data_IF_402184807348
#
_entry.id   IF_402184807348
#
_cell.length_a   1.000
_cell.length_b   1.000
_cell.length_c   1.000
_cell.angle_alpha   90.00
_cell.angle_beta   90.00
_cell.angle_gamma   90.00
#
_symmetry.space_group_name_H-M   'P 1'
#
loop_
_entity.id
_entity.type
_entity.pdbx_description
1 polymer ?
#
# COMPACT_ATOMS: atom_id res chain seq x y z
N UNK A 1 17.65 -19.97 -9.03
CA UNK A 1 17.87 -18.42 -9.19
C UNK A 1 16.31 -17.70 -8.37
N UNK A 2 17.11 -17.90 -6.89
CA UNK A 2 16.00 -17.08 -6.08
C UNK A 2 17.09 -15.45 -6.18
N UNK A 3 16.18 -14.77 -6.64
CA UNK A 3 15.93 -12.83 -6.85
C UNK A 3 15.83 -12.58 -5.38
N UNK A 4 16.88 -11.83 -4.56
CA UNK A 4 16.29 -11.04 -3.78
C UNK A 4 16.10 -9.86 -4.13
N UNK A 5 14.98 -9.13 -2.99
CA UNK A 5 14.41 -7.72 -3.74
C UNK A 5 13.80 -7.28 -2.30
N UNK A 6 13.69 -6.03 -2.23
CA UNK A 6 13.08 -5.45 -1.49
C UNK A 6 11.46 -5.77 -1.21
N UNK A 7 11.20 -6.98 -1.89
CA UNK A 7 9.99 -7.58 -1.43
C UNK A 7 9.85 -8.68 -1.26
N UNK A 8 11.02 -9.29 -1.54
CA UNK A 8 11.80 -10.47 -0.61
C UNK A 8 11.53 -10.29 0.68
N UNK A 9 11.35 -11.58 1.34
CA UNK A 9 11.66 -11.88 3.04
C UNK A 9 12.75 -11.55 3.75
N UNK A 10 13.90 -11.57 3.02
CA UNK A 10 15.22 -10.96 3.04
C UNK A 10 15.39 -9.91 3.31
N UNK A 11 14.35 -9.08 2.69
CA UNK A 11 14.13 -7.11 2.46
C UNK A 11 15.41 -6.92 1.40
N UNK A 12 15.56 -5.23 1.42
CA UNK A 12 16.19 -4.57 0.89
C UNK A 12 17.59 -4.54 0.78
N UNK A 13 18.39 -5.36 0.21
CA UNK A 13 19.56 -6.01 -0.31
C UNK A 13 20.55 -4.33 0.01
N UNK A 14 21.87 -4.55 0.48
CA UNK A 14 23.09 -3.52 0.64
C UNK A 14 24.16 -4.31 0.07
N UNK A 15 24.50 -3.55 -1.08
CA UNK A 15 25.65 -4.12 -1.61
C UNK A 15 26.89 -2.84 -1.66
N UNK A 16 27.94 -2.72 -0.65
CA UNK A 16 29.00 -1.78 -1.22
C UNK A 16 28.54 -0.81 -0.51
N UNK A 17 27.56 -1.11 0.80
CA UNK A 17 27.25 0.46 1.22
C UNK A 17 25.71 1.17 0.18
N UNK A 18 25.40 0.77 -0.97
CA UNK A 18 24.33 0.89 -1.37
C UNK A 18 22.85 0.16 -1.63
N UNK A 19 22.19 0.92 -1.43
CA UNK A 19 20.72 0.10 -2.03
C UNK A 19 20.38 -0.98 -3.05
N UNK A 20 19.76 -1.58 -3.49
CA UNK A 20 20.29 -2.57 -4.91
C UNK A 20 18.19 -2.79 -4.99
N UNK A 21 18.21 -3.18 -5.96
CA UNK A 21 15.87 -3.51 -5.90
C UNK A 21 16.36 -4.83 -6.03
N UNK A 22 17.29 -5.58 -7.03
CA UNK A 22 17.25 -6.69 -6.93
C UNK A 22 18.87 -7.61 -6.82
N UNK A 23 19.12 -8.55 -6.37
CA UNK A 23 20.35 -9.17 -6.32
C UNK A 23 19.93 -10.93 -6.24
N UNK A 24 20.81 -11.18 -7.10
CA UNK A 24 21.20 -12.81 -7.49
C UNK A 24 21.86 -13.16 -6.89
N UNK A 25 22.54 -13.80 -6.08
CA UNK A 25 23.51 -14.61 -5.00
C UNK A 25 24.52 -15.60 -6.36
N UNK A 26 23.80 -16.22 -7.07
CA UNK A 26 23.81 -17.62 -7.60
C UNK A 26 24.83 -17.20 -8.91
N UNK A 27 24.42 -16.31 -9.30
CA UNK A 27 25.02 -15.52 -10.72
C UNK A 27 26.17 -14.39 -10.73
N UNK A 28 26.10 -13.73 -9.05
CA UNK A 28 26.18 -12.35 -8.79
C UNK A 28 25.80 -11.10 -9.44
N UNK A 29 24.90 -11.47 -9.68
CA UNK A 29 23.82 -10.40 -10.63
C UNK A 29 23.32 -9.40 -9.62
N UNK A 30 23.11 -7.77 -10.05
CA UNK A 30 22.49 -6.98 -9.32
C UNK A 30 21.25 -6.18 -10.82
N UNK A 31 20.25 -6.15 -10.04
CA UNK A 31 19.00 -5.27 -11.05
C UNK A 31 19.28 -3.92 -10.48
N UNK A 32 18.89 -3.22 -11.36
CA UNK A 32 18.68 -2.27 -11.41
C UNK A 32 17.55 -1.36 -11.92
N UNK A 33 16.54 -0.90 -11.47
CA UNK A 33 15.17 -0.43 -12.16
C UNK A 33 15.53 1.61 -11.91
N UNK A 34 15.82 1.95 -12.40
CA UNK A 34 15.87 3.44 -13.05
C UNK A 34 14.63 4.02 -13.20
N UNK A 35 14.19 5.08 -12.16
CA UNK A 35 13.11 5.67 -11.95
C UNK A 35 13.42 7.11 -12.92
N UNK A 36 13.17 7.16 -14.06
CA UNK A 36 13.54 7.94 -14.71
C UNK A 36 13.97 9.73 -14.55
N UNK A 37 12.93 10.12 -13.44
CA UNK A 37 12.93 11.34 -12.99
C UNK A 37 13.82 11.55 -11.77
N UNK A 38 14.30 10.45 -11.15
CA UNK A 38 15.09 10.23 -10.14
C UNK A 38 16.65 10.19 -10.50
N UNK A 39 16.79 9.40 -11.35
CA UNK A 39 18.04 9.43 -11.84
C UNK A 39 18.59 9.73 -13.13
N UNK A 40 18.02 10.78 -13.63
CA UNK A 40 18.34 11.57 -14.73
C UNK A 40 18.31 10.92 -16.11
N UNK A 41 17.28 10.22 -16.57
CA UNK A 41 17.35 9.64 -17.80
C UNK A 41 17.53 10.43 -19.15
N UNK A 42 18.63 10.39 -19.72
CA UNK A 42 19.00 11.24 -21.10
C UNK A 42 17.81 11.24 -21.79
N UNK A 43 16.76 10.55 -22.19
CA UNK A 43 15.94 10.15 -23.40
C UNK A 43 14.58 10.97 -23.01
N UNK A 44 14.45 11.12 -21.43
CA UNK A 44 13.00 11.63 -20.87
C UNK A 44 13.52 13.28 -20.65
N UNK A 45 14.69 13.60 -19.76
CA UNK A 45 15.27 15.09 -19.68
C UNK A 45 16.18 15.70 -20.62
N UNK A 46 16.21 16.84 -20.49
CA UNK A 46 17.67 17.44 -20.68
C UNK A 46 18.83 17.63 -19.46
N UNK A 47 19.73 16.94 -19.74
CA UNK A 47 20.99 16.62 -19.02
C UNK A 47 21.04 18.31 -17.82
N UNK A 48 20.74 19.53 -18.58
CA UNK A 48 20.85 20.69 -18.36
C UNK A 48 19.76 21.56 -17.27
N UNK A 49 18.65 20.67 -17.63
CA UNK A 49 17.46 20.72 -16.62
C UNK A 49 17.71 20.30 -15.06
N UNK A 50 16.97 20.96 -14.20
CA UNK A 50 16.68 21.23 -12.78
C UNK A 50 15.70 20.09 -12.30
N UNK A 51 16.27 19.04 -11.60
CA UNK A 51 15.58 18.06 -10.58
C UNK A 51 15.06 19.14 -9.59
N UNK A 52 13.57 19.06 -9.21
CA UNK A 52 12.78 20.44 -8.34
C UNK A 52 12.80 19.68 -7.09
N UNK A 53 13.42 18.22 -7.11
CA UNK A 53 13.16 17.42 -5.84
C UNK A 53 14.45 17.57 -5.34
N UNK A 54 15.31 17.63 -5.66
CA UNK A 54 16.97 17.43 -5.51
C UNK A 54 17.93 18.85 -5.63
N UNK A 55 17.47 19.18 -6.38
CA UNK A 55 18.10 20.85 -7.12
C UNK A 55 19.23 20.55 -7.51
N UNK A 56 19.02 19.73 -8.22
CA UNK A 56 20.37 19.23 -9.11
C UNK A 56 19.89 19.06 -10.58
N UNK A 57 21.21 19.03 -11.63
CA UNK A 57 20.79 19.21 -12.43
C UNK A 57 20.13 17.37 -13.18
N UNK A 58 19.54 17.19 -14.09
CA UNK A 58 19.29 15.85 -14.33
C UNK A 58 20.85 15.10 -14.97
N UNK A 59 21.45 15.86 -15.56
CA UNK A 59 22.76 15.46 -16.24
C UNK A 59 23.86 14.82 -14.82
N UNK A 60 23.57 15.67 -13.68
CA UNK A 60 24.26 15.37 -12.18
C UNK A 60 23.91 13.84 -11.47
N UNK A 61 22.53 14.01 -11.68
CA UNK A 61 21.87 12.57 -11.43
C UNK A 61 22.40 11.74 -12.70
N UNK A 62 22.10 11.60 -13.05
CA UNK A 62 22.64 10.31 -14.33
C UNK A 62 24.18 10.14 -14.15
N UNK A 63 25.23 11.27 -13.82
CA UNK A 63 26.06 10.65 -13.46
C UNK A 63 26.47 9.59 -12.39
N UNK A 64 25.92 10.33 -10.93
CA UNK A 64 26.10 9.70 -9.95
C UNK A 64 25.25 8.05 -10.25
N UNK A 65 23.98 7.68 -10.66
CA UNK A 65 23.91 6.62 -11.50
C UNK A 65 24.63 5.74 -11.76
N UNK A 66 25.78 6.07 -12.94
CA UNK A 66 26.27 5.88 -13.83
C UNK A 66 27.59 5.34 -12.98
N UNK A 67 27.87 6.26 -12.01
CA UNK A 67 29.37 6.33 -11.06
C UNK A 67 28.82 4.91 -10.13
N UNK A 68 27.75 4.30 -9.80
CA UNK A 68 27.28 3.62 -8.94
C UNK A 68 27.28 2.11 -9.65
N UNK A 69 27.17 2.57 -11.29
CA UNK A 69 27.06 0.98 -11.91
C UNK A 69 28.29 0.50 -12.33
N UNK A 70 29.14 1.37 -12.48
CA UNK A 70 30.92 1.15 -12.37
C UNK A 70 31.17 0.72 -11.32
N UNK A 71 30.88 1.39 -9.97
CA UNK A 71 31.32 0.54 -8.93
C UNK A 71 31.13 -1.08 -8.54
N UNK A 72 29.96 -0.88 -9.13
CA UNK A 72 29.57 -2.59 -8.80
C UNK A 72 30.23 -3.22 -10.20
N UNK A 73 30.66 -2.88 -11.19
CA UNK A 73 30.98 -3.45 -12.14
C UNK A 73 32.57 -3.87 -11.97
N UNK A 74 33.24 -2.79 -11.34
CA UNK A 74 35.07 -2.66 -10.83
C UNK A 74 34.69 -3.51 -9.57
N UNK A 75 34.03 -4.00 -9.02
CA UNK A 75 33.92 -5.37 -7.93
C UNK A 75 33.51 -6.84 -8.28
N UNK A 76 33.38 -6.78 -9.66
CA UNK A 76 33.18 -7.86 -10.41
C UNK A 76 31.35 -8.47 -10.24
N UNK A 77 30.63 -7.01 -9.68
CA UNK A 77 29.19 -7.84 -9.86
C UNK A 77 28.86 -7.52 -11.75
N UNK A 78 28.36 -8.64 -12.07
CA UNK A 78 27.03 -8.37 -13.62
C UNK A 78 25.80 -7.18 -12.57
N UNK A 79 25.74 -6.27 -13.77
CA UNK A 79 24.33 -5.30 -13.67
C UNK A 79 24.02 -4.93 -14.27
N UNK A 80 22.19 -4.92 -14.51
CA UNK A 80 21.64 -5.55 -15.28
C UNK A 80 20.57 -4.09 -15.33
N UNK A 81 20.46 -3.22 -15.93
CA UNK A 81 20.17 -2.14 -15.53
C UNK A 81 18.28 -2.27 -16.81
N UNK A 82 17.39 -1.37 -15.95
CA UNK A 82 16.36 -0.90 -16.81
C UNK A 82 15.44 0.34 -16.43
N UNK A 83 15.30 1.03 -17.30
CA UNK A 83 15.08 2.09 -17.32
C UNK A 83 13.60 2.41 -17.29
N UNK A 84 13.10 3.16 -16.92
CA UNK A 84 10.88 3.43 -16.52
C UNK A 84 10.92 3.64 -17.78
N UNK A 85 10.97 4.46 -18.65
CA UNK A 85 10.53 4.77 -20.14
C UNK A 85 10.89 3.42 -20.96
N UNK A 86 11.97 2.67 -20.76
CA UNK A 86 12.46 1.34 -22.01
C UNK A 86 11.26 0.41 -21.30
N UNK A 87 11.36 0.37 -19.90
CA UNK A 87 10.36 -0.59 -19.61
C UNK A 87 8.58 -0.12 -19.74
N UNK A 88 8.20 1.10 -19.54
CA UNK A 88 6.75 1.45 -20.38
C UNK A 88 6.33 1.07 -21.43
N UNK A 89 7.54 1.96 -22.42
CA UNK A 89 7.42 1.18 -23.88
C UNK A 89 7.28 -0.30 -24.25
N UNK A 90 8.13 -0.41 -23.73
CA UNK A 90 7.75 -2.37 -23.98
C UNK A 90 6.69 -2.89 -23.34
N UNK A 91 6.09 -2.57 -22.15
CA UNK A 91 4.93 -2.78 -21.68
C UNK A 91 3.78 -1.99 -22.12
N UNK A 92 3.36 -1.56 -23.03
CA UNK A 92 2.67 -0.55 -23.47
C UNK A 92 1.54 -1.31 -24.20
N UNK A 93 1.77 -2.53 -24.27
CA UNK A 93 0.01 -4.02 -24.36
C UNK A 93 0.03 -4.08 -22.85
N UNK A 94 0.92 -4.56 -22.18
CA UNK A 94 0.57 -4.78 -20.72
C UNK A 94 -0.04 -3.74 -19.81
N UNK A 95 0.26 -2.42 -20.08
CA UNK A 95 -0.83 -1.48 -19.19
C UNK A 95 -2.13 -1.51 -19.59
N UNK A 96 -2.50 -1.76 -20.81
CA UNK A 96 -4.01 -1.96 -21.35
C UNK A 96 -4.43 -3.16 -21.26
N UNK A 97 -3.74 -4.39 -21.11
CA UNK A 97 -4.53 -5.36 -20.74
C UNK A 97 -4.37 -5.37 -19.29
N UNK A 98 -3.66 -4.91 -18.43
CA UNK A 98 -4.20 -4.48 -16.98
C UNK A 98 -5.21 -3.84 -16.68
N UNK A 99 -4.99 -2.65 -17.57
CA UNK A 99 -6.41 -2.04 -17.50
C UNK A 99 -7.84 -2.71 -17.68
N UNK A 100 -7.95 -3.15 -18.89
CA UNK A 100 -8.87 -4.06 -19.49
C UNK A 100 -9.40 -5.50 -18.63
N UNK A 101 -8.12 -5.79 -17.95
CA UNK A 101 -8.55 -7.16 -16.81
C UNK A 101 -8.78 -6.84 -15.60
N UNK A 102 -8.59 -5.55 -15.47
CA UNK A 102 -9.22 -4.51 -13.93
C UNK A 102 -10.48 -4.41 -14.42
N UNK A 103 -11.20 -4.53 -15.46
CA UNK A 103 -12.82 -4.12 -15.27
C UNK A 103 -13.22 -5.60 -16.27
N UNK A 104 -12.75 -6.41 -15.67
CA UNK A 104 -13.50 -7.46 -15.99
C UNK A 104 -13.55 -8.58 -14.45
N UNK A 105 -14.63 -8.56 -13.72
CA UNK A 105 -14.16 -9.22 -12.21
C UNK A 105 -13.56 -10.80 -12.53
N UNK A 106 -12.51 -10.47 -12.21
CA UNK A 106 -11.99 -12.19 -11.46
C UNK A 106 -10.54 -11.16 -10.57
N UNK A 107 -10.22 -12.36 -9.67
CA UNK A 107 -9.56 -12.63 -8.64
C UNK A 107 -8.20 -12.05 -8.82
N UNK A 108 -7.51 -11.54 -9.37
CA UNK A 108 -6.11 -11.23 -9.80
C UNK A 108 -5.41 -10.01 -9.33
N UNK A 109 -4.71 -10.23 -7.92
CA UNK A 109 -3.65 -10.04 -7.42
C UNK A 109 -3.66 -8.54 -7.26
N UNK A 110 -4.89 -7.89 -6.61
CA UNK A 110 -4.79 -6.27 -5.74
C UNK A 110 -4.05 -6.29 -4.99
N UNK A 111 -2.88 -6.90 -4.82
CA UNK A 111 -1.70 -6.37 -3.89
C UNK A 111 -2.54 -6.13 -2.40
N UNK A 112 -2.21 -6.39 -1.38
CA UNK A 112 -2.34 -5.92 -0.39
C UNK A 112 -1.86 -4.59 -0.03
N UNK A 113 -2.57 -2.97 -0.14
CA UNK A 113 -1.84 -2.08 0.13
C UNK A 113 -2.22 -1.38 1.56
N UNK A 114 -1.29 -1.45 2.31
CA UNK A 114 -1.31 -1.50 3.70
C UNK A 114 -1.69 -0.10 3.86
N UNK A 115 -1.70 1.11 3.16
CA UNK A 115 -2.60 2.47 3.48
C UNK A 115 -3.95 2.83 3.09
N UNK A 116 -4.87 1.18 2.58
CA UNK A 116 -5.88 1.41 2.60
C UNK A 116 -6.66 0.59 4.07
N UNK A 117 -5.81 0.02 5.06
CA UNK A 117 -5.85 0.21 6.10
C UNK A 117 -5.74 0.96 7.31
N UNK A 118 -5.52 2.00 6.75
CA UNK A 118 -5.25 3.63 7.32
C UNK A 118 -6.52 4.39 7.32
N UNK A 119 -6.96 4.69 8.50
CA UNK A 119 -8.04 5.47 8.94
C UNK A 119 -7.95 6.64 10.04
N UNK A 120 -8.52 7.86 9.77
CA UNK A 120 -8.11 8.52 10.76
C UNK A 120 -9.58 8.28 12.17
N UNK A 121 -9.80 8.98 13.13
CA UNK A 121 -10.48 8.32 14.14
C UNK A 121 -12.31 8.42 13.57
N UNK A 122 -12.80 8.17 14.61
CA UNK A 122 -14.18 7.75 14.17
C UNK A 122 -15.42 8.47 14.90
N UNK A 123 -15.83 9.22 14.22
CA UNK A 123 -16.90 10.22 14.11
C UNK A 123 -18.69 9.40 14.17
N UNK A 124 -19.38 9.21 15.36
CA UNK A 124 -20.07 8.87 15.40
C UNK A 124 -21.81 8.84 15.99
N UNK A 125 -22.30 9.79 15.53
CA UNK A 125 -23.50 10.39 16.66
C UNK A 125 -25.02 9.59 16.85
N UNK A 126 -25.12 9.26 17.99
CA UNK A 126 -26.09 8.59 18.50
C UNK A 126 -27.33 9.28 17.71
N UNK A 127 -27.28 10.72 17.32
CA UNK A 127 -28.52 11.29 17.71
C UNK A 127 -27.84 12.51 16.78
N UNK A 128 -28.46 12.49 15.65
CA UNK A 128 -28.01 14.15 14.65
C UNK A 128 -28.79 15.31 15.56
N UNK A 129 -29.66 15.46 15.95
CA UNK A 129 -30.34 16.18 16.09
C UNK A 129 -30.76 15.86 17.72
N UNK A 130 -30.81 17.14 19.16
CA UNK A 130 -31.33 16.24 19.95
C UNK A 130 -31.38 18.05 20.45
N UNK A 131 -32.90 18.21 21.04
CA UNK A 131 -33.76 19.48 22.03
C UNK A 131 -33.59 19.24 22.95
N UNK A 132 -32.44 19.63 23.46
CA UNK A 132 -32.53 19.32 25.42
C UNK A 132 -33.10 20.02 26.35
N UNK A 133 -34.06 19.04 27.41
CA UNK A 133 -35.30 19.87 27.91
C UNK A 133 -33.91 20.07 29.29
N UNK A 134 -32.32 19.40 29.13
CA UNK A 134 -32.01 19.75 30.25
C UNK A 134 -31.18 20.54 29.85
N UNK A 135 -30.49 22.11 30.93
CA UNK A 135 -29.83 22.87 30.53
C UNK A 135 -27.76 22.61 30.94
N UNK A 136 -28.17 21.10 30.92
CA UNK A 136 -26.65 20.45 30.95
C UNK A 136 -25.90 19.24 30.36
N UNK A 137 -25.26 19.87 29.76
CA UNK A 137 -24.40 18.54 28.97
C UNK A 137 -23.25 18.41 29.73
N UNK A 138 -23.02 17.02 29.81
CA UNK A 138 -21.16 16.71 29.90
C UNK A 138 -20.54 15.93 29.15
N UNK A 139 -19.31 16.62 28.68
CA UNK A 139 -18.48 16.07 27.66
C UNK A 139 -17.39 15.27 28.33
N UNK A 140 -16.67 14.46 27.85
CA UNK A 140 -15.96 13.63 28.34
C UNK A 140 -14.69 13.31 27.16
N UNK A 141 -13.78 14.74 27.60
CA UNK A 141 -12.18 14.33 26.89
C UNK A 141 -11.54 13.51 27.43
N UNK A 142 -11.10 12.31 26.61
CA UNK A 142 -9.52 11.84 27.07
C UNK A 142 -8.22 11.88 26.35
N UNK A 143 -7.88 12.85 27.38
CA UNK A 143 -6.51 13.42 27.03
C UNK A 143 -5.20 12.94 27.85
N UNK A 144 -4.06 12.86 27.41
CA UNK A 144 -3.77 12.94 25.63
C UNK A 144 -3.66 11.04 25.22
N UNK A 145 -5.30 11.60 24.67
CA UNK A 145 -5.05 10.32 23.83
C UNK A 145 -4.26 9.91 22.78
N UNK A 146 -3.75 10.13 21.89
CA UNK A 146 -2.75 9.76 21.15
C UNK A 146 -1.22 9.18 21.54
N UNK A 147 -0.96 9.73 22.50
CA UNK A 147 0.67 9.66 23.24
C UNK A 147 0.39 8.55 23.40
N UNK A 148 -0.59 8.67 24.69
CA UNK A 148 -0.88 7.52 25.85
C UNK A 148 -1.14 5.68 24.54
N UNK A 149 -2.10 5.54 24.18
CA UNK A 149 -2.32 4.69 22.70
C UNK A 149 -0.68 4.31 22.42
N UNK A 150 0.22 5.49 21.81
CA UNK A 150 1.48 5.13 21.14
C UNK A 150 2.80 4.11 22.56
N UNK A 151 2.43 4.76 23.60
CA UNK A 151 3.51 4.17 24.84
C UNK A 151 2.96 2.93 25.21
N UNK A 152 1.28 2.32 24.95
CA UNK A 152 0.82 1.32 25.69
C UNK A 152 1.22 0.07 24.16
N UNK A 153 0.43 0.11 23.17
CA UNK A 153 -0.01 -0.24 22.31
C UNK A 153 1.50 -1.20 21.40
N UNK A 154 1.44 -2.31 21.19
CA UNK A 154 2.43 -2.84 20.21
C UNK A 154 2.36 -2.57 19.12
N UNK A 155 3.27 -2.48 18.34
CA UNK A 155 3.43 -1.87 16.77
C UNK A 155 4.55 -2.58 15.99
N UNK A 156 3.36 -2.59 14.22
CA UNK A 156 4.67 -3.56 13.49
C UNK A 156 6.09 -2.80 12.78
N UNK A 157 7.24 -2.81 13.51
CA UNK A 157 8.46 -2.69 13.45
C UNK A 157 9.43 -3.27 12.40
N UNK A 158 8.76 -4.32 11.39
CA UNK A 158 9.71 -4.95 10.97
C UNK A 158 8.90 -5.13 9.95
N UNK A 159 9.80 -6.05 8.72
CA UNK A 159 9.42 -6.21 7.02
C UNK A 159 8.03 -7.33 7.49
N UNK A 160 7.06 -7.21 7.02
CA UNK A 160 6.03 -8.20 7.42
C UNK A 160 6.54 -9.46 6.64
N UNK A 161 6.31 -10.96 7.34
CA UNK A 161 6.05 -11.78 6.30
C UNK A 161 4.22 -12.03 5.40
N UNK A 162 4.87 -11.92 4.27
CA UNK A 162 3.72 -11.54 2.62
C UNK A 162 2.80 -13.11 2.81
N UNK A 163 2.04 -13.57 3.15
CA UNK A 163 1.33 -14.80 2.78
C UNK A 163 0.61 -14.48 1.52
N UNK A 164 0.69 -15.23 0.91
CA UNK A 164 0.15 -15.13 -0.47
C UNK A 164 -0.21 -16.62 -1.34
N UNK A 165 -1.29 -16.46 -1.85
CA UNK A 165 -1.96 -17.89 -2.42
C UNK A 165 -3.59 -18.03 -1.72
N UNK A 166 -4.16 -18.83 -2.48
CA UNK A 166 -5.77 -19.00 -1.79
C UNK A 166 -5.39 -20.71 -0.49
N UNK A 167 -4.35 -21.31 -1.06
CA UNK A 167 -4.35 -22.32 -0.03
C UNK A 167 -3.97 -21.89 1.05
N UNK A 168 -2.35 -21.18 1.30
CA UNK A 168 -1.59 -20.75 2.49
C UNK A 168 -2.64 -19.79 3.26
N UNK A 169 -3.61 -18.82 2.45
CA UNK A 169 -4.27 -17.76 3.21
C UNK A 169 -5.45 -18.70 3.67
N UNK A 170 -6.13 -19.89 3.76
CA UNK A 170 -6.72 -20.98 4.03
C UNK A 170 -6.66 -21.43 5.86
N UNK A 171 -5.29 -21.84 5.61
CA UNK A 171 -4.64 -22.46 6.77
C UNK A 171 -4.28 -21.20 7.82
N UNK A 172 -4.33 -20.08 7.24
CA UNK A 172 -4.19 -19.12 8.68
C UNK A 172 -5.27 -19.05 9.13
N UNK A 173 -5.02 -19.35 11.00
CA UNK A 173 -5.62 -18.67 11.64
C UNK A 173 -6.03 -17.37 11.99
N UNK A 174 -6.80 -16.59 11.81
CA UNK A 174 -6.66 -15.13 11.60
C UNK A 174 -6.13 -14.75 13.24
N UNK A 175 -6.54 -15.00 13.95
CA UNK A 175 -6.69 -15.04 15.68
C UNK A 175 -4.80 -14.91 15.97
N UNK A 176 -4.16 -15.44 15.40
CA UNK A 176 -2.83 -15.40 15.61
C UNK A 176 -2.02 -14.76 14.49
N UNK A 177 -2.47 -13.70 13.93
CA UNK A 177 -2.18 -12.71 12.15
C UNK A 177 -2.04 -11.68 13.70
N UNK A 178 -1.06 -10.84 13.83
CA UNK A 178 -0.62 -9.62 13.95
C UNK A 178 -0.50 -8.83 12.60
N UNK A 179 -1.20 -8.55 12.08
CA UNK A 179 -0.90 -8.04 10.78
C UNK A 179 -2.18 -7.09 10.26
N UNK A 180 -1.87 -7.08 8.85
CA UNK A 180 -3.15 -6.45 7.96
C UNK A 180 -3.81 -7.90 7.34
N UNK A 181 -5.12 -8.20 6.84
CA UNK A 181 -5.28 -8.64 6.04
C UNK A 181 -6.75 -8.33 4.93
N UNK A 182 -6.44 -8.45 3.71
CA UNK A 182 -7.44 -8.22 2.84
C UNK A 182 -8.40 -9.33 2.59
N UNK A 183 -9.43 -9.09 2.92
CA UNK A 183 -10.83 -9.83 3.09
C UNK A 183 -11.88 -9.75 2.81
N UNK A 184 -13.18 -10.14 2.31
CA UNK A 184 -14.21 -9.61 2.26
C UNK A 184 -15.34 -10.26 3.01
N UNK A 185 -15.92 -9.66 4.58
CA UNK A 185 -16.55 -9.31 5.91
C UNK A 185 -17.95 -9.53 4.97
N UNK A 186 -18.40 -10.26 5.60
CA UNK A 186 -20.14 -10.01 6.18
C UNK A 186 -20.30 -9.22 7.37
N UNK A 187 -21.18 -8.25 7.60
CA UNK A 187 -21.20 -7.35 9.19
C UNK A 187 -22.26 -8.25 9.68
N UNK A 188 -22.35 -8.53 11.10
CA UNK A 188 -23.86 -8.81 11.30
C UNK A 188 -24.86 -7.94 11.47
N UNK A 189 -25.96 -8.33 11.38
CA UNK A 189 -27.47 -7.31 11.02
C UNK A 189 -27.85 -6.70 11.81
N UNK A 190 -27.51 -6.66 13.37
CA UNK A 190 -27.84 -5.49 14.19
C UNK A 190 -26.94 -5.72 15.27
N UNK A 191 -26.30 -4.52 14.99
CA UNK A 191 -24.84 -4.17 15.20
C UNK A 191 -24.73 -2.35 16.16
N UNK A 192 -25.41 -2.14 17.18
CA UNK A 192 -25.42 -0.89 17.89
C UNK A 192 -24.55 0.23 17.26
N UNK A 193 -23.05 -0.15 17.66
CA UNK A 193 -22.28 0.55 17.35
C UNK A 193 -21.19 -0.21 16.07
N UNK A 194 -21.50 -0.23 14.65
CA UNK A 194 -20.82 -0.98 13.72
C UNK A 194 -19.10 -0.29 13.75
N UNK A 195 -18.22 -1.33 13.99
CA UNK A 195 -16.82 -1.24 14.41
C UNK A 195 -15.81 -0.99 12.88
N UNK A 196 -16.24 -2.04 11.83
CA UNK A 196 -15.58 -1.77 10.58
C UNK A 196 -15.69 -0.45 9.42
N UNK A 197 -14.76 -0.09 9.35
CA UNK A 197 -14.67 1.27 8.24
C UNK A 197 -15.19 0.97 6.92
N UNK A 198 -15.75 1.55 6.05
CA UNK A 198 -16.11 1.22 5.11
C UNK A 198 -15.63 3.08 4.28
N UNK A 199 -15.06 3.37 3.32
CA UNK A 199 -14.80 4.58 2.48
C UNK A 199 -15.94 4.91 1.32
N UNK A 200 -16.53 5.39 1.42
CA UNK A 200 -16.87 5.77 0.44
C UNK A 200 -16.61 7.61 -0.07
N UNK A 201 -17.58 8.69 -0.52
CA UNK A 201 -17.00 9.68 -0.70
C UNK A 201 -16.61 10.00 0.97
N UNK A 202 -17.13 9.68 2.09
CA UNK A 202 -17.28 9.46 3.46
C UNK A 202 -16.54 8.35 4.73
N UNK A 203 -15.65 8.62 5.43
CA UNK A 203 -15.19 7.26 6.20
C UNK A 203 -16.67 7.23 7.18
N UNK A 204 -17.21 5.80 7.15
CA UNK A 204 -18.78 5.73 7.88
C UNK A 204 -18.20 4.15 8.08
N UNK A 205 -19.28 3.87 9.10
CA UNK A 205 -19.24 2.09 9.87
C UNK A 205 -20.53 1.72 9.20
N UNK A 206 -20.65 1.30 8.16
CA UNK A 206 -22.18 0.68 7.90
C UNK A 206 -22.04 -0.99 7.83
N UNK A 207 -23.62 -1.58 8.04
CA UNK A 207 -23.82 -2.83 8.44
C UNK A 207 -23.62 -3.64 6.94
N UNK A 208 -24.14 -2.85 6.01
CA UNK A 208 -24.23 -3.15 4.19
C UNK A 208 -23.64 -1.85 3.54
N UNK A 209 -22.91 -2.46 3.15
CA UNK A 209 -22.17 -1.68 1.50
C UNK A 209 -23.40 -1.70 1.08
N UNK A 210 -24.51 -2.27 0.10
CA UNK A 210 -25.24 -1.41 -0.82
C UNK A 210 -26.02 -0.39 0.20
N UNK A 211 -26.15 -0.68 1.11
CA UNK A 211 -27.30 0.68 1.98
C UNK A 211 -26.78 2.35 2.10
N UNK A 212 -25.12 1.89 2.56
CA UNK A 212 -24.46 3.31 2.94
C UNK A 212 -24.08 4.05 1.11
N UNK A 213 -24.14 3.20 -0.35
CA UNK A 213 -23.92 3.38 -1.50
C UNK A 213 -25.14 4.06 -2.25
N UNK A 214 -26.69 3.78 -1.71
CA UNK A 214 -27.56 4.19 -2.34
C UNK A 214 -28.74 5.00 -1.25
N UNK A 215 -28.08 5.09 0.25
CA UNK A 215 -28.71 6.23 1.38
C UNK A 215 -30.20 4.95 1.89
N UNK A 216 -30.00 3.73 1.51
CA UNK A 216 -31.18 3.63 2.22
C UNK A 216 -31.46 3.27 3.81
N UNK A 217 -32.92 3.40 4.24
CA UNK A 217 -33.18 3.34 5.72
C UNK A 217 -33.60 1.99 5.98
N UNK A 218 -34.19 1.22 5.72
CA UNK A 218 -34.37 -0.20 5.45
C UNK A 218 -33.71 -1.26 4.72
N UNK A 219 -32.91 -1.68 5.46
CA UNK A 219 -31.24 -2.70 4.24
C UNK A 219 -32.36 -4.16 4.53
N UNK A 220 -32.65 -4.49 3.12
CA UNK A 220 -33.49 -5.92 2.60
C UNK A 220 -32.36 -6.53 2.21
N UNK A 221 -31.42 -6.31 1.47
CA UNK A 221 -30.04 -6.99 0.91
C UNK A 221 -29.76 -8.30 1.09
N UNK A 222 -29.39 -8.53 0.35
CA UNK A 222 -28.48 -10.28 0.43
C UNK A 222 -27.30 -9.95 0.83
N UNK A 223 -27.00 -11.21 1.52
CA UNK A 223 -25.58 -11.54 2.43
C UNK A 223 -24.35 -10.67 0.68
N UNK A 224 -23.94 -11.31 -0.13
CA UNK A 224 -22.85 -10.45 -1.54
C UNK A 224 -23.16 -9.29 -1.17
N UNK A 225 -24.44 -7.83 -0.93
CA UNK A 225 -24.93 -7.13 -1.32
C UNK A 225 -24.45 -6.45 0.10
N UNK A 226 -24.31 -6.86 1.34
CA UNK A 226 -24.10 -6.30 2.41
C UNK A 226 -22.84 -6.82 3.05
N UNK A 227 -21.89 -7.66 2.19
CA UNK A 227 -20.55 -7.83 2.44
C UNK A 227 -19.26 -6.31 2.18
N UNK A 228 -18.44 -6.34 3.08
CA UNK A 228 -17.45 -4.83 2.54
C UNK A 228 -16.36 -5.94 2.01
N UNK A 229 -15.97 -4.91 1.17
CA UNK A 229 -14.38 -5.52 0.75
C UNK A 229 -13.88 -4.22 -0.25
#
# INVERSE_FOLDING_TARGET
>A
MALSSKLSPDGEQHILNKSVDGYCTETQTIYQFHECFVHGCKECYDGDAINMVVNESFYTLRERTRRTTCLFESQGYTVIEKWECDFIQENKITQTLLKVLRQRDFFINVNLNPRDALFGGKTSPAILFYESVVKKCVMWILLPFTPMFRKKNVYPIKHPDIIRGITNCRDVEIKNVFGIIKCKILPPKQLLFPVLPYRTDKLTFPLCRTCVQELCTLCRHTDEERALY
#
